data_IF_582724278432
#
_entry.id   IF_582724278432
#
_cell.length_a   1.000
_cell.length_b   1.000
_cell.length_c   1.000
_cell.angle_alpha   90.00
_cell.angle_beta   90.00
_cell.angle_gamma   90.00
#
_symmetry.space_group_name_H-M   'P 1'
#
loop_
_entity.id
_entity.type
_entity.pdbx_description
1 polymer ?
#
# COMPACT_ATOMS: atom_id res chain seq x y z
N UNK A 1 11.62 -5.80 -1.36
CA UNK A 1 10.42 -6.39 -1.01
C UNK A 1 10.32 -8.13 -1.04
N UNK A 2 10.86 -9.06 -0.21
CA UNK A 2 11.15 -10.35 -0.26
C UNK A 2 9.38 -11.02 -0.39
N UNK A 3 9.75 -12.24 -1.18
CA UNK A 3 8.18 -12.92 -1.22
C UNK A 3 7.83 -13.82 0.18
N UNK A 4 7.60 -12.97 0.87
CA UNK A 4 6.87 -13.12 2.48
C UNK A 4 5.66 -13.41 2.73
N UNK A 5 4.85 -14.31 3.30
CA UNK A 5 3.34 -14.21 3.61
C UNK A 5 2.73 -12.60 3.08
N UNK A 6 3.01 -11.63 3.62
CA UNK A 6 2.24 -10.24 3.89
C UNK A 6 2.71 -9.44 2.36
N UNK A 7 3.72 -9.78 1.49
CA UNK A 7 4.20 -9.78 -0.09
C UNK A 7 3.17 -8.71 -0.73
N UNK A 8 2.27 -9.00 -0.66
CA UNK A 8 0.73 -8.19 -1.52
C UNK A 8 0.31 -7.02 -1.46
N UNK A 9 1.16 -6.13 0.39
CA UNK A 9 0.93 -4.84 0.56
C UNK A 9 1.70 -4.25 -0.13
N UNK A 10 3.32 -4.66 -0.39
CA UNK A 10 4.54 -4.01 -0.83
C UNK A 10 4.00 -2.59 -1.79
N UNK A 11 3.24 -3.12 -2.89
CA UNK A 11 3.40 -2.92 -4.07
C UNK A 11 2.33 -1.33 -4.09
N UNK A 12 1.19 -1.65 -3.33
CA UNK A 12 -0.01 -0.37 -3.20
C UNK A 12 0.56 0.12 -2.36
N UNK A 13 0.94 0.41 -1.20
CA UNK A 13 1.87 1.01 0.14
C UNK A 13 2.69 2.12 -0.80
N UNK A 14 4.27 1.40 -1.00
CA UNK A 14 5.35 2.20 -1.92
C UNK A 14 4.49 3.23 -3.08
N UNK A 15 3.17 2.46 -3.94
CA UNK A 15 3.00 3.87 -4.71
C UNK A 15 2.76 4.61 -4.16
N UNK A 16 1.59 4.33 -2.81
CA UNK A 16 1.01 5.86 -2.03
C UNK A 16 2.03 6.18 -1.67
N UNK A 17 2.63 5.70 -0.81
CA UNK A 17 4.09 6.60 -0.47
C UNK A 17 4.57 7.44 -1.54
N UNK A 18 5.16 6.83 -2.37
CA UNK A 18 5.31 7.65 -3.92
C UNK A 18 4.71 9.15 -3.72
N UNK A 19 2.69 9.03 -4.10
CA UNK A 19 3.09 10.46 -4.21
C UNK A 19 2.76 10.97 -3.51
N UNK A 20 2.93 10.81 -1.93
CA UNK A 20 2.69 11.47 -0.42
C UNK A 20 4.20 12.28 -0.71
N UNK A 21 5.40 11.55 -0.77
CA UNK A 21 7.02 12.02 -0.62
C UNK A 21 7.29 12.64 -2.22
N UNK A 22 6.52 12.94 -3.52
CA UNK A 22 7.30 13.38 -4.58
C UNK A 22 8.29 12.22 -5.02
N UNK A 23 8.18 11.23 -4.64
CA UNK A 23 9.19 10.16 -5.62
C UNK A 23 8.88 9.36 -6.54
N UNK A 24 9.60 9.18 -7.40
CA UNK A 24 9.69 8.37 -8.76
C UNK A 24 9.27 6.96 -8.39
N UNK A 25 8.36 6.71 -8.74
CA UNK A 25 8.42 5.17 -8.05
C UNK A 25 8.78 4.49 -9.05
N UNK A 26 9.65 3.21 -8.38
CA UNK A 26 10.23 2.62 -8.87
C UNK A 26 9.39 0.86 -9.07
N UNK A 27 8.62 0.54 -9.85
CA UNK A 27 8.17 -0.79 -10.04
C UNK A 27 9.26 -1.92 -10.45
N UNK A 28 9.85 -2.35 -9.77
CA UNK A 28 10.21 -3.67 -10.02
C UNK A 28 9.48 -5.00 -10.72
N UNK A 29 9.56 -5.19 -12.29
CA UNK A 29 9.08 -5.84 -12.83
C UNK A 29 9.91 -6.73 -13.97
N UNK A 30 10.86 -7.82 -13.12
CA UNK A 30 11.57 -8.35 -14.20
C UNK A 30 10.52 -9.74 -14.69
N UNK A 31 10.40 -8.84 -16.08
CA UNK A 31 9.66 -10.10 -17.06
C UNK A 31 11.01 -10.74 -17.53
N UNK A 32 11.35 -12.16 -17.16
CA UNK A 32 12.27 -12.91 -17.82
C UNK A 32 10.88 -13.92 -18.51
N UNK A 33 11.26 -14.95 -19.31
CA UNK A 33 10.66 -16.12 -19.67
C UNK A 33 9.91 -16.50 -18.69
N UNK A 34 8.81 -17.76 -19.17
CA UNK A 34 7.88 -18.01 -18.20
C UNK A 34 8.57 -19.41 -17.32
N UNK A 35 8.93 -19.45 -16.54
CA UNK A 35 9.22 -20.34 -15.48
C UNK A 35 8.01 -21.44 -14.93
N UNK A 36 8.61 -22.93 -15.23
CA UNK A 36 7.34 -23.86 -15.18
C UNK A 36 7.84 -24.35 -13.66
N UNK A 37 8.94 -23.92 -13.31
CA UNK A 37 9.01 -24.12 -11.77
C UNK A 37 8.27 -23.23 -10.70
N UNK A 38 8.62 -23.81 -9.37
CA UNK A 38 8.61 -23.35 -8.22
C UNK A 38 9.88 -22.40 -7.69
N UNK A 39 9.84 -21.82 -8.20
CA UNK A 39 11.49 -20.78 -8.13
C UNK A 39 11.18 -19.25 -7.70
N UNK A 40 11.75 -19.67 -6.06
CA UNK A 40 11.59 -18.12 -5.53
C UNK A 40 12.72 -17.13 -6.55
N UNK A 41 12.69 -16.13 -7.27
CA UNK A 41 13.50 -15.51 -8.24
C UNK A 41 14.46 -14.75 -7.16
N UNK A 42 14.94 -13.73 -7.72
CA UNK A 42 15.79 -12.09 -6.62
C UNK A 42 14.57 -11.75 -6.16
N UNK A 43 14.86 -10.58 -5.35
CA UNK A 43 14.06 -10.20 -4.03
C UNK A 43 12.60 -9.24 -5.01
N UNK A 44 13.24 -9.27 -6.14
CA UNK A 44 13.00 -7.79 -7.58
C UNK A 44 11.77 -8.57 -8.11
N UNK A 45 11.82 -9.99 -8.45
CA UNK A 45 11.19 -10.83 -9.65
C UNK A 45 9.88 -10.53 -8.68
N UNK A 46 8.83 -10.44 -9.58
CA UNK A 46 7.35 -10.76 -9.57
C UNK A 46 6.62 -11.88 -10.16
N UNK A 47 7.32 -12.76 -11.03
CA UNK A 47 6.62 -13.50 -11.71
C UNK A 47 6.38 -14.96 -11.05
N UNK A 48 6.76 -15.25 -9.59
CA UNK A 48 6.53 -16.18 -8.97
C UNK A 48 5.18 -15.62 -7.70
N UNK A 49 5.20 -14.33 -7.92
CA UNK A 49 4.04 -13.65 -6.67
C UNK A 49 3.07 -13.17 -7.29
N UNK A 50 1.80 -14.16 -7.34
CA UNK A 50 0.46 -13.93 -8.38
C UNK A 50 -0.03 -12.86 -7.63
N UNK A 51 0.27 -12.16 -6.33
CA UNK A 51 -0.38 -11.24 -4.87
C UNK A 51 0.31 -10.24 -5.59
N UNK A 52 1.56 -10.08 -6.03
CA UNK A 52 2.25 -8.68 -6.87
C UNK A 52 1.94 -8.31 -8.24
N UNK A 53 1.86 -9.47 -9.26
CA UNK A 53 1.35 -9.65 -9.96
C UNK A 53 -0.18 -8.67 -10.32
N UNK A 54 -1.13 -9.06 -9.74
CA UNK A 54 -2.09 -8.47 -9.56
C UNK A 54 -2.68 -6.93 -9.00
N UNK A 55 -2.06 -6.78 -8.08
CA UNK A 55 -2.16 -5.45 -7.84
C UNK A 55 -0.70 -4.39 -8.39
N UNK A 56 -0.29 -5.29 -9.15
CA UNK A 56 0.50 -4.13 -10.06
C UNK A 56 0.31 -3.03 -10.89
N UNK A 57 -1.00 -3.25 -11.85
CA UNK A 57 -2.16 -2.47 -12.70
C UNK A 57 -1.96 -1.35 -11.45
N UNK A 58 -2.96 -1.55 -10.64
CA UNK A 58 -3.59 -0.79 -9.73
C UNK A 58 -2.55 0.33 -8.98
N UNK A 59 -1.18 -0.35 -8.43
CA UNK A 59 -0.19 0.45 -7.79
C UNK A 59 0.34 1.46 -8.71
N UNK A 60 0.83 0.51 -10.10
CA UNK A 60 1.34 1.45 -11.37
C UNK A 60 0.17 2.90 -11.67
N UNK A 61 -0.93 2.76 -12.18
CA UNK A 61 -2.04 3.86 -12.18
C UNK A 61 -2.48 4.75 -11.50
N UNK A 62 -2.16 4.43 -10.41
CA UNK A 62 -2.02 5.40 -8.89
C UNK A 62 -0.86 6.10 -9.06
N UNK A 63 0.14 5.25 -9.14
CA UNK A 63 1.44 6.35 -9.12
C UNK A 63 1.46 7.16 -10.57
N UNK A 64 1.00 6.46 -11.57
CA UNK A 64 1.24 7.33 -13.15
C UNK A 64 -0.05 8.81 -12.76
N UNK A 65 -0.89 8.98 -12.16
CA UNK A 65 -2.06 9.62 -12.54
C UNK A 65 -1.62 10.62 -10.90
N UNK A 66 -0.76 10.16 -10.04
CA UNK A 66 -0.70 11.24 -8.67
C UNK A 66 -1.87 11.25 -7.83
N UNK A 67 -2.57 9.57 -7.91
CA UNK A 67 -3.37 9.61 -7.20
C UNK A 67 -3.53 10.01 -5.91
N UNK A 68 -2.57 10.05 -5.22
CA UNK A 68 -2.53 10.69 -3.37
C UNK A 68 -1.38 11.97 -4.05
N UNK A 69 -1.94 12.78 -3.05
CA UNK A 69 -1.28 14.37 -3.33
C UNK A 69 -0.20 14.57 -2.58
N UNK A 70 0.37 15.41 -3.02
CA UNK A 70 2.26 15.36 -2.29
C UNK A 70 1.99 16.53 -0.96
N UNK A 71 2.67 15.78 -0.38
CA UNK A 71 3.08 16.34 1.13
C UNK A 71 3.32 18.02 1.09
N UNK A 72 2.72 19.24 1.11
CA UNK A 72 3.88 20.99 1.10
C UNK A 72 4.40 20.72 2.31
N UNK A 73 4.50 20.01 2.81
CA UNK A 73 5.50 20.24 4.31
C UNK A 73 6.21 19.18 4.38
N UNK A 74 7.38 19.07 5.30
CA UNK A 74 7.88 18.06 5.69
C UNK A 74 8.76 18.45 6.63
N UNK A 75 10.00 16.88 7.39
CA UNK A 75 10.89 17.14 8.30
C UNK A 75 12.07 16.94 7.81
N UNK A 76 13.06 18.08 8.13
CA UNK A 76 14.44 17.82 7.46
C UNK A 76 15.75 17.85 8.40
N UNK A 77 16.59 16.99 8.20
CA UNK A 77 17.40 16.64 9.41
C UNK A 77 19.10 17.46 8.15
N UNK A 78 19.44 18.56 8.97
CA UNK A 78 20.53 19.00 8.52
C UNK A 78 22.06 18.59 8.62
N UNK A 79 22.67 18.11 7.88
CA UNK A 79 24.11 17.81 8.26
C UNK A 79 25.30 18.35 7.40
N UNK A 80 26.73 18.20 8.38
CA UNK A 80 27.82 19.19 7.21
C UNK A 80 28.16 18.00 6.58
N UNK A 81 28.46 18.24 5.02
CA UNK A 81 29.68 17.51 4.57
C UNK A 81 30.60 16.36 4.96
N UNK A 82 31.25 17.32 6.07
CA UNK A 82 32.48 16.23 6.69
C UNK A 82 31.87 15.60 7.78
N UNK A 83 30.73 15.99 8.46
CA UNK A 83 29.94 14.83 9.25
C UNK A 83 29.91 14.13 8.29
N UNK A 84 28.58 13.93 6.95
CA UNK A 84 28.37 13.02 6.23
C UNK A 84 29.45 11.66 5.77
N UNK A 85 30.84 12.56 5.75
CA UNK A 85 32.02 11.95 4.73
C UNK A 85 32.78 11.19 5.79
N UNK A 86 32.86 11.39 7.09
CA UNK A 86 33.58 11.12 8.20
C UNK A 86 33.10 10.00 8.90
N UNK A 87 31.73 9.39 8.52
CA UNK A 87 31.35 8.68 9.24
C UNK A 87 30.56 7.68 8.21
N UNK A 88 30.84 6.58 8.41
CA UNK A 88 30.11 5.20 7.84
C UNK A 88 28.67 4.50 8.29
N UNK A 89 28.45 5.29 9.39
CA UNK A 89 27.38 4.53 9.84
C UNK A 89 26.46 5.95 10.51
N UNK A 90 26.17 6.98 9.84
CA UNK A 90 25.64 7.98 9.99
C UNK A 90 23.92 7.53 9.98
N UNK A 91 23.59 7.58 10.85
CA UNK A 91 22.20 7.53 11.60
C UNK A 91 21.45 8.88 11.56
N UNK A 92 20.66 8.90 10.69
CA UNK A 92 19.21 9.72 10.57
C UNK A 92 18.25 9.37 11.47
N UNK A 93 18.23 10.62 12.53
CA UNK A 93 16.84 10.69 14.11
C UNK A 93 15.78 11.47 13.44
N UNK A 94 15.70 10.82 11.82
CA UNK A 94 13.97 11.50 11.72
C UNK A 94 12.99 10.40 12.72
N UNK A 95 12.35 10.76 13.05
CA UNK A 95 10.61 9.73 13.82
C UNK A 95 10.18 9.09 12.80
N UNK A 96 9.78 7.99 13.02
CA UNK A 96 9.10 7.23 12.70
C UNK A 96 7.73 7.77 12.06
N UNK A 97 6.89 8.22 13.07
CA UNK A 97 5.72 9.25 13.09
C UNK A 97 5.71 10.03 11.97
N UNK A 98 6.82 10.72 11.87
CA UNK A 98 6.73 11.50 10.55
C UNK A 98 6.76 11.18 9.92
N UNK A 99 8.16 10.49 9.42
CA UNK A 99 8.53 9.38 7.88
C UNK A 99 6.72 8.66 7.05
N UNK A 100 5.83 8.67 8.10
CA UNK A 100 4.39 8.58 7.74
C UNK A 100 3.61 9.25 7.52
N UNK A 101 3.69 10.41 7.76
CA UNK A 101 2.65 11.45 7.53
C UNK A 101 2.96 12.38 6.69
N UNK A 102 4.27 13.10 6.12
CA UNK A 102 4.57 13.67 5.42
C UNK A 102 6.23 13.40 5.23
N UNK A 103 6.59 14.51 4.22
CA UNK A 103 8.01 14.81 3.75
C UNK A 103 9.27 14.28 4.61
N UNK A 104 9.91 13.39 4.25
CA UNK A 104 11.10 13.53 5.16
C UNK A 104 12.48 13.76 4.51
N UNK A 105 13.84 14.26 4.76
CA UNK A 105 14.93 14.24 3.73
C UNK A 105 16.00 14.64 5.16
N UNK A 106 17.20 15.15 3.93
CA UNK A 106 18.92 15.42 4.67
C UNK A 106 18.93 16.39 3.95
N UNK A 107 19.61 17.89 4.39
CA UNK A 107 19.96 18.56 3.25
C UNK A 107 21.64 18.86 4.14
N UNK A 108 22.09 18.86 2.99
CA UNK A 108 23.86 18.62 3.41
C UNK A 108 24.18 20.51 3.12
N UNK A 109 24.80 20.93 4.52
CA UNK A 109 25.74 21.72 4.35
C UNK A 109 27.03 22.02 4.22
N UNK A 110 27.89 23.07 3.52
CA UNK A 110 29.14 23.02 4.16
C UNK A 110 29.56 23.90 5.56
N UNK A 111 28.37 24.35 6.25
CA UNK A 111 28.63 25.16 7.48
C UNK A 111 28.78 24.04 8.94
N UNK A 112 29.77 23.63 9.15
CA UNK A 112 30.42 22.73 9.99
C UNK A 112 29.99 23.59 11.50
N UNK A 113 29.27 24.27 11.73
CA UNK A 113 28.77 24.70 12.88
C UNK A 113 27.08 24.63 12.66
N UNK A 114 26.56 24.11 11.33
CA UNK A 114 24.91 23.69 10.97
C UNK A 114 25.22 22.57 10.89
N UNK A 115 25.16 21.64 12.65
CA UNK A 115 24.67 20.20 12.49
C UNK A 115 23.52 20.13 12.77
N UNK A 116 22.67 19.09 12.55
CA UNK A 116 21.44 18.82 13.21
C UNK A 116 20.16 19.56 12.51
N UNK A 117 19.47 20.04 13.20
CA UNK A 117 17.96 20.15 12.91
C UNK A 117 18.02 21.51 12.46
N UNK A 118 18.67 22.52 11.27
CA UNK A 118 18.51 23.58 11.00
C UNK A 118 17.75 24.56 10.38
N UNK A 119 17.43 23.70 9.34
CA UNK A 119 16.29 24.07 8.12
C UNK A 119 15.30 24.00 8.86
N UNK A 120 14.80 23.82 9.62
CA UNK A 120 13.39 24.03 10.02
C UNK A 120 12.48 22.88 9.52
N UNK A 121 12.79 22.07 10.30
CA UNK A 121 12.22 20.60 10.06
C UNK A 121 11.55 21.51 11.27
N UNK A 122 10.15 20.90 10.67
CA UNK A 122 8.78 21.57 11.13
C UNK A 122 8.37 20.50 12.49
N UNK A 123 9.16 21.20 13.96
CA UNK A 123 8.95 20.83 14.78
C UNK A 123 7.76 20.63 15.34
N UNK A 124 6.93 21.60 15.24
CA UNK A 124 5.58 21.24 15.04
C UNK A 124 4.58 20.18 14.33
N UNK A 125 5.65 19.76 13.05
CA UNK A 125 5.02 18.43 12.50
C UNK A 125 5.50 17.22 13.27
N UNK A 126 6.58 17.73 14.12
CA UNK A 126 6.74 16.41 15.13
C UNK A 126 6.06 15.99 16.03
N UNK A 127 5.90 16.90 16.69
CA UNK A 127 5.07 17.32 17.96
C UNK A 127 3.76 16.62 17.66
N UNK A 128 3.18 17.37 16.24
CA UNK A 128 1.46 16.80 15.57
C UNK A 128 1.58 15.19 16.06
N UNK A 129 2.83 14.30 14.91
CA UNK A 129 3.05 12.93 14.59
C UNK A 129 3.11 12.17 15.80
N UNK A 130 4.34 12.86 16.91
CA UNK A 130 4.00 11.86 18.09
C UNK A 130 2.91 12.03 18.86
N UNK A 131 1.91 12.85 18.89
CA UNK A 131 1.02 13.29 19.90
C UNK A 131 -0.06 12.27 18.96
N UNK A 132 0.01 12.41 17.46
CA UNK A 132 -1.67 11.97 17.04
C UNK A 132 -1.36 10.15 17.60
N UNK A 133 0.38 9.61 17.60
CA UNK A 133 0.29 8.17 17.68
C UNK A 133 0.31 8.16 18.97
N UNK A 134 0.20 8.80 20.02
CA UNK A 134 0.48 8.41 21.23
C UNK A 134 -0.88 8.26 21.87
N UNK A 135 -1.96 9.74 21.27
CA UNK A 135 -3.56 9.29 21.40
C UNK A 135 -4.45 8.22 20.30
N UNK A 136 -4.05 7.70 19.62
CA UNK A 136 -5.12 7.14 19.18
C UNK A 136 -4.35 6.10 18.13
N UNK A 137 -2.89 5.07 18.39
CA UNK A 137 -2.61 4.39 17.57
C UNK A 137 -2.30 4.48 16.34
N UNK A 138 -2.41 5.69 16.00
CA UNK A 138 -3.20 6.18 14.20
C UNK A 138 -2.31 6.52 13.70
N UNK A 139 -1.29 7.01 12.45
CA UNK A 139 -1.02 8.43 12.01
C UNK A 139 -1.78 8.66 10.49
N UNK A 140 -2.32 9.62 10.31
CA UNK A 140 -2.77 10.30 9.32
C UNK A 140 -1.99 11.47 8.43
N UNK A 141 -1.54 10.89 7.15
CA UNK A 141 -0.68 11.97 6.33
C UNK A 141 -1.48 13.16 6.36
N UNK A 142 -0.51 14.36 6.13
CA UNK A 142 -0.62 15.66 6.46
C UNK A 142 -2.01 15.93 4.63
N UNK A 143 -1.46 15.27 4.12
CA UNK A 143 -3.04 15.58 3.12
C UNK A 143 -4.42 14.72 3.65
N UNK A 144 -4.25 14.12 4.79
CA UNK A 144 -5.88 13.31 4.46
C UNK A 144 -5.86 11.97 4.14
N UNK A 145 -5.18 11.67 3.02
CA UNK A 145 -5.43 10.14 2.31
C UNK A 145 -5.12 9.16 2.13
N UNK A 146 -3.82 9.25 3.43
CA UNK A 146 -3.08 8.27 3.79
C UNK A 146 -3.30 7.43 5.26
N UNK A 147 -3.56 6.96 6.02
CA UNK A 147 -3.76 6.28 7.76
C UNK A 147 -3.10 5.10 7.81
N UNK A 148 -2.23 4.75 8.67
CA UNK A 148 -1.83 4.05 9.19
C UNK A 148 -2.38 3.55 10.58
N UNK A 149 -2.56 2.21 10.74
CA UNK A 149 -3.25 2.19 12.68
C UNK A 149 -2.58 0.47 12.85
N UNK A 150 -1.46 1.37 13.58
CA UNK A 150 0.07 0.87 14.07
C UNK A 150 -0.49 -0.51 15.59
N UNK A 151 -1.44 -0.32 16.04
CA UNK A 151 -2.05 -0.88 16.43
C UNK A 151 -2.68 -2.54 16.10
N UNK A 152 -3.46 -2.33 15.01
CA UNK A 152 -4.24 -3.26 14.45
C UNK A 152 -3.22 -3.56 12.49
N UNK A 153 -2.29 -3.13 12.85
CA UNK A 153 -1.70 -3.27 11.58
C UNK A 153 -2.21 -3.23 10.19
N UNK A 154 -2.98 -2.00 10.10
CA UNK A 154 -3.73 -1.93 8.49
C UNK A 154 -3.09 -0.39 8.38
N UNK A 155 -3.48 -0.20 6.89
CA UNK A 155 -3.21 0.62 6.11
C UNK A 155 -4.41 0.86 5.13
N UNK A 156 -4.75 2.43 5.40
CA UNK A 156 -5.67 3.13 4.50
C UNK A 156 -5.22 3.53 3.40
N UNK A 157 -5.96 3.78 2.56
CA UNK A 157 -5.71 4.65 0.51
C UNK A 157 -6.98 5.02 0.48
N UNK A 158 -7.11 6.52 0.54
CA UNK A 158 -8.42 7.13 0.29
C UNK A 158 -8.44 8.43 -0.61
N UNK A 159 -7.97 8.69 -1.69
CA UNK A 159 -7.88 9.27 -2.57
C UNK A 159 -9.39 9.42 -3.42
N UNK A 160 -9.65 10.16 -4.17
CA UNK A 160 -10.49 10.37 -5.10
C UNK A 160 -10.93 9.28 -6.19
N UNK A 161 -9.65 8.69 -6.33
CA UNK A 161 -9.47 7.97 -7.14
C UNK A 161 -9.13 6.32 -7.32
N UNK A 162 -8.39 6.50 -6.05
CA UNK A 162 -8.10 4.77 -5.66
C UNK A 162 -8.84 4.72 -3.86
N UNK A 163 -9.12 4.19 -3.40
CA UNK A 163 -9.18 3.29 -2.04
C UNK A 163 -9.19 2.12 -1.58
N UNK A 164 -8.44 1.69 -0.93
CA UNK A 164 -7.94 0.72 -0.28
C UNK A 164 -8.19 0.25 1.01
N UNK A 165 -8.13 -0.69 1.50
CA UNK A 165 -8.11 -1.40 2.73
C UNK A 165 -6.85 -2.46 2.85
N UNK A 166 -5.85 -2.08 3.63
CA UNK A 166 -4.75 -3.03 3.64
C UNK A 166 -4.11 -3.57 4.48
N UNK A 167 -3.90 -4.88 5.10
CA UNK A 167 -3.19 -5.17 5.87
C UNK A 167 -3.77 -6.61 6.91
N UNK A 168 -3.67 -6.77 8.24
CA UNK A 168 -4.79 -7.48 9.29
C UNK A 168 -5.52 -7.11 9.32
N UNK A 169 -6.91 -7.00 8.28
CA UNK A 169 -7.66 -6.71 7.95
C UNK A 169 -9.10 -7.32 9.21
N UNK A 170 -8.62 -8.44 9.30
CA UNK A 170 -9.74 -9.72 9.97
C UNK A 170 -11.15 -9.52 10.71
N UNK A 171 -11.91 -9.18 9.94
CA UNK A 171 -13.68 -9.34 10.24
C UNK A 171 -12.82 -7.71 10.28
N UNK A 172 -12.99 -6.74 10.44
CA UNK A 172 -12.91 -5.10 10.32
C UNK A 172 -13.18 -4.61 9.29
N UNK A 173 -13.59 -3.33 9.38
CA UNK A 173 -14.05 -2.45 8.40
C UNK A 173 -13.65 -1.35 8.31
N UNK A 174 -12.61 -1.21 6.59
CA UNK A 174 -12.19 -0.13 6.43
C UNK A 174 -13.76 0.87 5.94
N UNK A 175 -13.76 1.94 6.96
CA UNK A 175 -14.46 2.95 6.43
C UNK A 175 -13.82 3.85 5.30
N UNK A 176 -14.22 4.16 4.39
CA UNK A 176 -13.83 4.80 3.19
C UNK A 176 -14.58 6.00 2.57
N UNK A 177 -14.34 6.79 1.68
CA UNK A 177 -14.66 7.77 1.49
C UNK A 177 -16.21 7.40 0.22
N UNK A 178 -16.12 6.33 -0.54
CA UNK A 178 -16.75 5.84 -1.86
C UNK A 178 -16.55 3.99 -1.61
N UNK A 179 -15.96 3.65 -0.89
CA UNK A 179 -16.13 2.13 -0.18
C UNK A 179 -16.14 1.95 1.27
N UNK A 180 -16.90 1.12 1.90
CA UNK A 180 -16.70 0.30 2.87
C UNK A 180 -16.41 -1.09 2.33
N UNK A 181 -14.87 -1.46 3.09
CA UNK A 181 -14.34 -2.73 2.89
C UNK A 181 -13.93 -3.81 4.15
N UNK A 182 -14.81 -4.98 3.73
CA UNK A 182 -14.65 -5.50 4.93
C UNK A 182 -14.59 -6.99 4.49
N UNK A 183 -13.52 -8.10 5.18
CA UNK A 183 -13.33 -9.55 4.61
C UNK A 183 -12.67 -10.16 5.68
N UNK A 184 -13.41 -11.70 5.79
CA UNK A 184 -12.92 -12.12 7.14
C UNK A 184 -11.41 -12.84 7.13
N UNK A 185 -10.54 -12.98 6.46
CA UNK A 185 -9.74 -12.96 6.01
C UNK A 185 -8.37 -12.59 7.33
N UNK A 186 -7.34 -13.02 7.69
CA UNK A 186 -6.38 -12.34 8.76
C UNK A 186 -5.46 -11.00 8.54
N UNK A 187 -5.48 -11.34 6.83
CA UNK A 187 -4.92 -10.36 5.80
C UNK A 187 -5.62 -10.39 4.07
N UNK A 188 -5.63 -9.24 4.01
CA UNK A 188 -5.84 -9.05 2.44
C UNK A 188 -5.46 -7.64 2.05
N UNK A 189 -5.57 -7.34 0.90
CA UNK A 189 -5.10 -6.11 0.21
C UNK A 189 -6.27 -6.13 -0.42
N UNK A 190 -7.10 -5.24 -0.63
CA UNK A 190 -8.47 -4.96 -1.22
C UNK A 190 -8.37 -3.59 -1.44
N UNK A 191 -8.47 -3.23 -3.18
CA UNK A 191 -8.42 -1.63 -3.60
C UNK A 191 -9.61 -2.07 -4.69
N UNK A 192 -10.44 -0.59 -4.44
CA UNK A 192 -11.61 -0.41 -5.70
C UNK A 192 -10.35 1.29 -6.17
N UNK A 193 -10.27 1.12 -7.49
CA UNK A 193 -9.82 2.19 -8.49
C UNK A 193 -10.42 2.81 -9.47
N UNK A 194 -10.80 3.77 -9.67
CA UNK A 194 -11.57 3.93 -11.09
C UNK A 194 -10.45 3.81 -12.16
N UNK A 195 -10.81 3.39 -13.34
CA UNK A 195 -10.32 3.18 -14.72
C UNK A 195 -9.91 4.44 -15.29
N UNK A 196 -10.67 5.81 -15.26
CA UNK A 196 -10.52 6.60 -15.76
C UNK A 196 -9.70 7.39 -15.02
N UNK A 197 -10.00 9.14 -15.45
CA UNK A 197 -9.17 10.26 -14.99
C UNK A 197 -10.15 10.78 -14.26
N UNK A 198 -11.34 10.12 -14.29
CA UNK A 198 -12.23 10.45 -12.70
C UNK A 198 -12.43 10.13 -11.50
N UNK A 199 -12.80 10.88 -10.41
CA UNK A 199 -13.08 10.23 -9.09
C UNK A 199 -14.18 8.92 -9.25
N UNK A 200 -13.77 7.99 -8.33
CA UNK A 200 -14.49 6.71 -7.55
C UNK A 200 -16.21 7.43 -8.05
N UNK A 201 -16.31 8.57 -7.56
CA UNK A 201 -17.87 8.77 -7.79
C UNK A 201 -18.53 8.98 -8.90
N UNK A 202 -17.77 9.59 -10.01
CA UNK A 202 -17.96 9.74 -11.37
C UNK A 202 -17.42 8.75 -12.27
N UNK A 203 -17.19 7.72 -11.74
CA UNK A 203 -16.60 7.09 -12.99
C UNK A 203 -17.88 5.65 -13.53
N UNK A 204 -17.20 6.07 -14.65
CA UNK A 204 -18.19 4.87 -15.57
C UNK A 204 -17.57 3.21 -15.44
N UNK A 205 -16.29 3.17 -14.73
CA UNK A 205 -15.46 1.97 -14.49
C UNK A 205 -14.68 2.00 -13.49
N UNK A 206 -15.35 0.69 -12.93
CA UNK A 206 -14.46 0.32 -11.50
C UNK A 206 -13.79 -0.65 -11.50
N UNK A 207 -12.20 -0.48 -11.16
CA UNK A 207 -11.21 -2.05 -10.83
C UNK A 207 -11.47 -2.63 -9.07
N UNK A 208 -12.09 -3.36 -8.83
CA UNK A 208 -12.16 -4.03 -7.40
C UNK A 208 -10.95 -4.64 -7.98
N UNK A 209 -9.58 -4.61 -6.76
CA UNK A 209 -8.59 -6.06 -6.59
C UNK A 209 -8.66 -6.75 -5.27
N UNK A 210 -8.87 -7.64 -5.10
CA UNK A 210 -9.03 -8.56 -3.62
C UNK A 210 -8.12 -9.57 -3.58
N UNK A 211 -6.51 -9.42 -2.74
CA UNK A 211 -5.55 -10.44 -2.90
C UNK A 211 -5.18 -10.77 -1.44
N UNK A 212 -5.14 -11.70 -0.99
CA UNK A 212 -4.74 -12.56 0.20
C UNK A 212 -3.09 -13.01 0.06
N UNK A 213 -2.64 -13.92 0.99
CA UNK A 213 -1.27 -14.45 1.02
C UNK A 213 -1.19 -15.42 0.01
N UNK A 214 -0.42 -16.05 -0.60
CA UNK A 214 0.46 -16.89 -1.46
C UNK A 214 1.42 -17.82 -0.72
N UNK A 215 1.50 -19.27 -1.43
CA UNK A 215 2.82 -19.58 -1.02
C UNK A 215 2.55 -20.61 -2.12
N UNK A 216 3.55 -21.87 -2.06
CA UNK A 216 3.38 -22.95 -3.09
C UNK A 216 3.42 -23.82 -2.06
N UNK A 217 2.93 -25.45 -2.64
CA UNK A 217 2.54 -26.10 -1.92
C UNK A 217 3.77 -26.61 -1.36
N UNK A 218 3.36 -27.05 0.15
CA UNK A 218 4.63 -27.44 1.04
C UNK A 218 5.49 -26.28 1.13
N UNK A 219 5.65 -25.10 0.79
CA UNK A 219 6.11 -23.94 1.64
C UNK A 219 5.92 -23.68 2.59
N UNK A 220 7.17 -23.88 3.65
CA UNK A 220 7.13 -23.75 4.85
C UNK A 220 7.97 -22.56 5.61
N UNK A 221 7.03 -21.55 6.64
CA UNK A 221 8.19 -20.46 7.18
C UNK A 221 8.41 -20.51 8.81
N UNK A 222 9.01 -19.98 9.11
CA UNK A 222 9.41 -20.16 10.47
C UNK A 222 7.92 -19.78 11.37
N UNK A 223 7.78 -19.66 12.80
CA UNK A 223 6.67 -19.68 13.34
C UNK A 223 6.69 -18.30 13.86
N UNK A 224 7.12 -17.28 13.84
CA UNK A 224 7.19 -15.71 13.46
C UNK A 224 6.34 -15.65 11.89
N UNK A 225 6.54 -16.47 11.02
CA UNK A 225 6.20 -16.01 9.43
C UNK A 225 7.78 -15.13 9.00
N UNK A 226 8.67 -15.21 9.44
CA UNK A 226 10.17 -13.87 9.21
C UNK A 226 10.48 -14.77 8.06
N UNK A 227 10.89 -15.86 8.48
CA UNK A 227 11.67 -16.75 7.37
C UNK A 227 11.37 -17.71 6.40
N UNK A 228 11.63 -18.11 5.45
CA UNK A 228 10.94 -19.52 5.21
C UNK A 228 12.50 -20.55 4.94
N UNK A 229 11.58 -21.47 5.54
CA UNK A 229 12.65 -22.79 5.67
C UNK A 229 12.29 -23.85 4.60
N UNK A 230 11.45 -23.37 3.82
CA UNK A 230 11.03 -24.41 2.71
C UNK A 230 10.65 -23.35 1.76
N UNK A 231 10.95 -23.69 0.23
CA UNK A 231 10.50 -22.98 -0.50
C UNK A 231 8.99 -23.69 -1.46
N UNK A 232 9.01 -25.02 -1.63
CA UNK A 232 7.69 -25.92 -1.48
C UNK A 232 7.85 -25.95 -2.82
N UNK A 233 6.76 -26.15 -3.69
CA UNK A 233 6.64 -26.66 -4.94
C UNK A 233 5.87 -26.51 -5.60
N UNK A 234 5.66 -26.77 -7.32
CA UNK A 234 4.42 -25.88 -7.85
C UNK A 234 2.77 -27.28 -7.37
N UNK A 235 1.23 -26.69 -6.97
CA UNK A 235 0.46 -25.48 -7.91
C UNK A 235 0.99 -24.01 -6.88
N UNK A 236 0.99 -23.19 -7.35
CA UNK A 236 1.06 -22.19 -6.71
C UNK A 236 -0.29 -21.66 -5.72
N UNK A 237 -0.65 -21.51 -4.84
CA UNK A 237 -1.64 -21.37 -3.72
C UNK A 237 -1.76 -19.79 -3.27
N UNK A 238 -3.37 -19.50 -3.78
CA UNK A 238 -3.42 -18.11 -3.35
C UNK A 238 -4.64 -18.15 -2.18
N UNK A 239 -4.58 -17.52 -1.13
CA UNK A 239 -5.75 -17.13 -0.28
C UNK A 239 -7.33 -16.67 -1.03
N UNK A 240 -7.69 -17.30 -0.81
CA UNK A 240 -9.37 -16.95 -1.68
C UNK A 240 -9.95 -15.88 -0.54
N UNK A 241 -10.28 -14.83 -0.74
CA UNK A 241 -10.73 -13.62 -0.14
C UNK A 241 -12.44 -13.92 0.26
N UNK A 242 -12.41 -14.14 1.45
CA UNK A 242 -14.17 -13.74 2.11
C UNK A 242 -14.84 -12.78 2.36
N UNK A 243 -15.60 -12.04 1.78
CA UNK A 243 -15.81 -10.93 2.35
C UNK A 243 -16.94 -10.02 1.41
N UNK A 244 -17.01 -8.93 1.32
CA UNK A 244 -17.72 -7.82 0.75
C UNK A 244 -17.27 -5.98 0.71
N UNK A 245 -17.46 -5.72 -0.12
CA UNK A 245 -17.02 -4.03 -0.91
C UNK A 245 -18.38 -3.48 -1.21
N UNK A 246 -18.94 -2.63 -0.03
CA UNK A 246 -20.16 -1.36 -0.56
C UNK A 246 -19.78 -0.27 -1.16
N UNK A 247 -19.75 -0.45 -2.41
CA UNK A 247 -19.62 0.79 -2.93
C UNK A 247 -20.77 2.11 -3.16
N UNK A 248 -20.46 3.17 -2.15
CA UNK A 248 -20.88 4.13 -1.87
C UNK A 248 -21.25 5.14 -2.87
N UNK A 249 -21.59 5.31 -4.06
CA UNK A 249 -21.75 6.32 -5.21
C UNK A 249 -23.46 5.94 -5.43
N UNK A 250 -23.76 7.17 -6.44
CA UNK A 250 -25.06 6.92 -6.74
C UNK A 250 -25.13 6.46 -8.09
N UNK A 251 -24.08 5.35 -8.79
CA UNK A 251 -24.30 4.78 -9.73
C UNK A 251 -25.25 3.14 -9.85
N UNK A 252 -25.32 2.87 -10.96
CA UNK A 252 -25.87 1.06 -10.68
C UNK A 252 -24.50 0.61 -10.77
N UNK A 253 -24.07 -0.21 -10.42
CA UNK A 253 -22.65 -1.39 -11.25
C UNK A 253 -23.48 -2.26 -11.28
N UNK A 254 -22.37 -2.96 -12.48
CA UNK A 254 -22.67 -4.57 -12.65
C UNK A 254 -21.34 -5.14 -12.38
N UNK A 255 -21.37 -5.82 -11.72
CA UNK A 255 -20.10 -6.58 -11.06
C UNK A 255 -19.73 -7.87 -11.94
N UNK A 256 -18.50 -7.84 -12.60
CA UNK A 256 -17.99 -9.02 -13.29
C UNK A 256 -16.67 -9.31 -12.31
N UNK A 257 -16.44 -11.08 -12.58
CA UNK A 257 -15.10 -11.59 -12.53
C UNK A 257 -14.24 -11.62 -13.71
N UNK A 258 -12.95 -11.53 -13.69
CA UNK A 258 -11.81 -11.18 -14.29
C UNK A 258 -10.93 -12.40 -14.27
N UNK A 259 -10.52 -12.52 -15.75
CA UNK A 259 -9.51 -13.83 -15.83
C UNK A 259 -8.09 -12.68 -15.68
N UNK A 260 -6.80 -13.21 -15.68
CA UNK A 260 -5.48 -13.16 -15.35
C UNK A 260 -5.43 -12.05 -16.58
N UNK A 261 -5.84 -11.72 -17.84
CA UNK A 261 -5.95 -11.38 -19.01
C UNK A 261 -7.01 -9.80 -18.73
N UNK A 262 -7.59 -10.04 -17.83
CA UNK A 262 -8.73 -9.02 -17.77
C UNK A 262 -10.30 -9.30 -18.53
N UNK A 263 -10.03 -10.38 -18.90
CA UNK A 263 -11.49 -10.29 -19.62
C UNK A 263 -12.34 -10.70 -18.82
N UNK A 264 -13.79 -10.29 -19.00
CA UNK A 264 -14.87 -10.82 -18.10
C UNK A 264 -15.11 -12.30 -17.81
N UNK A 265 -15.64 -12.41 -17.06
CA UNK A 265 -15.50 -14.04 -17.37
C UNK A 265 -17.00 -14.56 -16.55
N UNK A 266 -17.42 -13.94 -15.63
CA UNK A 266 -18.44 -14.52 -14.81
C UNK A 266 -19.40 -13.19 -14.16
N UNK A 267 -20.36 -13.11 -14.02
CA UNK A 267 -20.89 -12.11 -13.18
C UNK A 267 -20.97 -12.35 -11.74
N UNK A 268 -20.47 -11.02 -11.25
CA UNK A 268 -20.25 -11.17 -9.50
C UNK A 268 -21.70 -11.33 -8.86
N UNK A 269 -21.76 -11.43 -7.65
CA UNK A 269 -22.93 -11.44 -7.55
C UNK A 269 -23.06 -9.80 -6.62
N UNK A 270 -24.28 -9.33 -6.54
CA UNK A 270 -24.26 -7.86 -6.20
C UNK A 270 -25.63 -8.18 -5.70
N UNK A 271 -25.24 -6.89 -4.21
CA UNK A 271 -26.94 -6.21 -3.73
C UNK A 271 -26.92 -4.71 -3.46
N UNK A 272 -28.10 -4.18 -3.73
CA UNK A 272 -28.55 -2.93 -3.31
C UNK A 272 -29.19 -3.15 -2.09
N UNK A 273 -28.17 -1.85 -1.52
CA UNK A 273 -28.28 -1.83 0.22
C UNK A 273 -28.91 -0.57 0.49
N UNK A 274 -29.63 -0.80 1.95
CA UNK A 274 -30.90 0.24 2.06
C UNK A 274 -30.35 1.67 1.90
N UNK A 275 -29.26 1.81 2.38
CA UNK A 275 -28.25 3.16 2.26
C UNK A 275 -27.59 3.65 0.46
N UNK A 276 -28.86 2.83 -0.43
CA UNK A 276 -28.39 3.20 -1.24
C UNK A 276 -26.74 2.86 -2.57
N UNK A 277 -25.77 2.55 -1.40
CA UNK A 277 -25.11 1.55 -1.82
C UNK A 277 -24.80 0.08 -2.41
N UNK A 278 -24.00 -0.17 -3.32
CA UNK A 278 -23.82 -1.49 -3.95
C UNK A 278 -22.96 -2.43 -3.47
N UNK A 279 -23.31 -3.58 -3.03
CA UNK A 279 -22.48 -4.35 -2.29
C UNK A 279 -22.03 -5.05 -3.38
N UNK A 280 -20.84 -5.88 -2.84
CA UNK A 280 -20.08 -6.75 -3.86
C UNK A 280 -19.66 -7.54 -3.30
N UNK A 281 -19.64 -8.79 -4.06
CA UNK A 281 -19.11 -10.05 -2.71
C UNK A 281 -18.17 -11.07 -3.57
#
# INVERSE_FOLDING_TARGET
VEPLLYSAEGAPIMSAYSGLLNLSPIVFAFAQDYVEDAYMGVAFDTREVPTKAALSYVSGLMAIRGDVAESQTGYYETVSRSAASSTIDYKLDIPTAVKRIAKTGVCLTDNEDQTGDITKSNEALKDYAEKMLKETGKLTSVTGELRTDMENETFEINTERTQGYIGKIGGKKGVLNNADICAENNFAVITLTSLSESSIENADKLLLSAVGRWRNTDMRFSDDGNKMLLTGDTPMLCEQITGYVDIKTSGNYEAWCLDQSGQRTKAAKTEKQENGATRIY
#
